data_IF_229323970413
#
_entry.id   IF_229323970413
#
_cell.length_a   1.000
_cell.length_b   1.000
_cell.length_c   1.000
_cell.angle_alpha   90.00
_cell.angle_beta   90.00
_cell.angle_gamma   90.00
#
_symmetry.space_group_name_H-M   'P 1'
#
loop_
_entity.id
_entity.type
_entity.pdbx_description
1 polymer ?
#
# COMPACT_ATOMS: atom_id res chain seq x y z
N UNK A 1 -15.71 -1.02 0.98
CA UNK A 1 -15.11 0.91 0.45
C UNK A 1 -16.56 1.27 1.08
N UNK A 2 -17.92 1.13 0.83
CA UNK A 2 -19.10 1.44 0.86
C UNK A 2 -19.58 2.04 2.45
N UNK A 3 -18.64 1.44 3.64
CA UNK A 3 -18.92 1.87 4.80
C UNK A 3 -18.18 3.23 5.44
N UNK A 4 -17.39 3.28 5.03
CA UNK A 4 -15.75 4.52 5.06
C UNK A 4 -16.63 6.17 5.73
N UNK A 5 -17.94 5.66 4.85
CA UNK A 5 -18.79 7.45 5.46
C UNK A 5 -19.31 7.04 6.93
N UNK A 6 -19.47 5.75 7.60
CA UNK A 6 -19.73 5.74 8.78
C UNK A 6 -18.76 6.00 10.17
N UNK A 7 -17.20 5.68 8.93
CA UNK A 7 -16.15 6.72 10.45
C UNK A 7 -16.53 7.81 10.66
N UNK A 8 -16.84 8.89 10.32
CA UNK A 8 -17.11 10.20 10.50
C UNK A 8 -18.25 10.61 11.42
N UNK A 9 -19.42 9.68 11.17
CA UNK A 9 -20.93 9.70 11.45
C UNK A 9 -20.43 9.13 12.82
N UNK A 10 -19.58 8.28 13.54
CA UNK A 10 -19.56 7.29 14.56
C UNK A 10 -17.94 7.93 15.32
N UNK A 11 -17.88 9.67 15.26
CA UNK A 11 -16.72 10.32 15.31
C UNK A 11 -15.20 9.48 15.99
N UNK A 12 -15.28 8.95 14.64
CA UNK A 12 -13.64 8.09 14.91
C UNK A 12 -12.85 8.82 14.45
N UNK A 13 -12.13 9.49 15.65
CA UNK A 13 -10.14 9.86 15.79
C UNK A 13 -9.42 9.90 14.53
N UNK A 14 -9.44 8.31 14.54
CA UNK A 14 -8.26 8.16 13.62
C UNK A 14 -8.88 6.59 12.28
N UNK A 15 -8.17 6.68 11.46
CA UNK A 15 -8.47 5.45 10.52
C UNK A 15 -7.16 4.94 9.87
N UNK A 16 -6.77 3.53 10.47
CA UNK A 16 -5.43 3.15 9.63
C UNK A 16 -5.99 2.30 8.32
N UNK A 17 -5.67 2.68 6.86
CA UNK A 17 -5.45 1.98 6.17
C UNK A 17 -4.07 1.52 5.31
N UNK A 18 -4.22 -0.23 5.63
CA UNK A 18 -3.14 -1.08 5.65
C UNK A 18 -3.23 -2.15 4.36
N UNK A 19 -3.64 -3.06 4.90
CA UNK A 19 -3.55 -3.66 3.66
C UNK A 19 -4.42 -3.64 2.31
N UNK A 20 -5.41 -2.98 2.49
CA UNK A 20 -6.36 -2.64 1.47
C UNK A 20 -5.63 -2.13 -0.31
N UNK A 21 -4.60 -1.18 0.11
CA UNK A 21 -3.45 -0.79 -1.07
C UNK A 21 -2.96 -1.90 -1.41
N UNK A 22 -2.42 -2.85 -0.57
CA UNK A 22 -1.33 -3.47 -1.77
C UNK A 22 -2.24 -4.56 -2.24
N UNK A 23 -3.69 -4.70 -1.93
CA UNK A 23 -4.67 -5.85 -2.27
C UNK A 23 -4.91 -5.60 -3.28
N UNK A 24 -5.18 -4.41 -3.43
CA UNK A 24 -5.36 -3.34 -4.57
C UNK A 24 -4.55 -2.92 -5.85
N UNK A 25 -3.09 -3.31 -5.26
CA UNK A 25 -2.05 -3.55 -6.68
C UNK A 25 -2.48 -5.33 -6.72
N UNK A 26 -1.97 -6.26 -6.24
CA UNK A 26 -1.93 -7.49 -6.58
C UNK A 26 -3.05 -8.14 -7.10
N UNK A 27 -4.27 -7.41 -7.17
CA UNK A 27 -5.65 -7.95 -7.28
C UNK A 27 -6.27 -7.48 -8.57
N UNK A 28 -5.28 -6.01 -9.32
CA UNK A 28 -5.69 -5.15 -10.20
C UNK A 28 -5.11 -5.91 -11.57
N UNK A 29 -6.77 -5.63 -12.06
CA UNK A 29 -6.97 -6.64 -14.04
C UNK A 29 -6.03 -6.52 -14.36
N UNK A 30 -4.76 -5.26 -14.73
CA UNK A 30 -3.92 -5.01 -15.07
C UNK A 30 -2.59 -5.75 -14.79
N UNK A 31 -2.66 -6.52 -13.44
CA UNK A 31 -1.19 -6.74 -12.88
C UNK A 31 -1.48 -8.18 -13.48
N UNK A 32 0.69 -8.22 -14.06
CA UNK A 32 0.81 -8.94 -14.89
C UNK A 32 0.79 -10.72 -14.34
N UNK A 33 0.29 -11.15 -14.64
CA UNK A 33 0.37 -12.26 -14.20
C UNK A 33 1.42 -13.60 -14.23
N UNK A 34 2.78 -13.28 -14.96
CA UNK A 34 3.70 -13.37 -14.88
C UNK A 34 4.41 -13.29 -13.63
N UNK A 35 4.32 -11.75 -13.27
CA UNK A 35 5.20 -10.53 -12.26
C UNK A 35 4.35 -11.13 -10.75
N UNK A 36 2.94 -11.60 -11.11
CA UNK A 36 2.18 -12.76 -9.73
C UNK A 36 3.26 -13.56 -9.93
N UNK A 37 3.25 -14.78 -10.50
CA UNK A 37 4.22 -15.62 -10.13
C UNK A 37 5.77 -15.67 -9.91
N UNK A 38 6.02 -14.57 -10.25
CA UNK A 38 7.16 -13.82 -9.50
C UNK A 38 7.54 -13.53 -7.92
N UNK A 39 5.93 -13.32 -7.96
CA UNK A 39 5.74 -12.79 -6.19
C UNK A 39 5.14 -14.31 -5.26
N UNK A 40 5.22 -15.00 -6.10
CA UNK A 40 4.63 -16.39 -5.29
C UNK A 40 6.02 -17.56 -5.41
N UNK A 41 6.74 -17.19 -6.09
CA UNK A 41 8.01 -18.01 -6.10
C UNK A 41 8.72 -17.43 -5.03
N UNK A 42 8.61 -15.81 -4.85
CA UNK A 42 9.72 -15.47 -3.43
C UNK A 42 8.85 -15.93 -2.59
N UNK A 43 7.23 -15.89 -2.49
CA UNK A 43 7.31 -16.10 -0.84
C UNK A 43 7.33 -17.56 -0.60
N UNK A 44 6.92 -18.37 -1.33
CA UNK A 44 7.76 -20.33 -1.46
C UNK A 44 8.94 -20.24 -0.78
N UNK A 45 9.95 -19.26 -1.61
CA UNK A 45 11.41 -19.82 -1.14
C UNK A 45 12.20 -18.70 -0.27
N UNK A 46 11.85 -17.78 0.07
CA UNK A 46 12.30 -16.39 1.14
C UNK A 46 11.42 -16.61 2.11
N UNK A 47 10.30 -16.72 2.20
CA UNK A 47 9.14 -16.82 3.41
C UNK A 47 8.73 -18.54 4.14
N UNK A 48 9.21 -19.54 3.60
CA UNK A 48 9.10 -21.18 4.00
C UNK A 48 8.95 -21.03 5.18
N UNK A 49 9.91 -20.25 6.23
CA UNK A 49 9.72 -20.63 7.53
C UNK A 49 8.41 -19.95 8.19
N UNK A 50 7.94 -19.09 7.39
CA UNK A 50 6.57 -18.00 8.11
C UNK A 50 5.66 -19.08 8.12
N UNK A 51 5.22 -20.40 7.35
CA UNK A 51 4.33 -20.87 7.01
C UNK A 51 3.57 -21.71 8.09
N UNK A 52 2.22 -21.85 8.10
CA UNK A 52 1.65 -22.35 9.61
C UNK A 52 1.20 -23.71 8.95
N UNK A 53 1.40 -24.51 9.61
CA UNK A 53 0.53 -25.48 9.76
C UNK A 53 -0.61 -25.81 9.30
N UNK A 54 -0.98 -26.86 8.04
CA UNK A 54 -2.46 -26.37 7.78
C UNK A 54 -2.57 -25.47 6.84
N UNK A 55 -1.88 -24.43 6.73
CA UNK A 55 -2.54 -22.91 5.90
C UNK A 55 -2.31 -23.60 4.77
N UNK A 56 -3.32 -23.18 3.75
CA UNK A 56 -3.19 -23.09 2.54
C UNK A 56 -2.01 -22.14 1.55
N UNK A 57 -1.50 -22.39 0.66
CA UNK A 57 -0.98 -22.00 -0.09
C UNK A 57 -1.48 -20.50 -0.37
N UNK A 58 -2.83 -20.12 -1.27
CA UNK A 58 -3.15 -18.49 -1.18
C UNK A 58 -2.93 -18.16 0.21
N UNK A 59 -3.45 -18.82 1.33
CA UNK A 59 -3.09 -18.23 2.47
C UNK A 59 -2.37 -17.63 2.74
N UNK A 60 -0.97 -18.71 2.48
CA UNK A 60 0.70 -18.43 2.37
C UNK A 60 0.64 -16.85 2.15
N UNK A 61 0.76 -17.27 0.51
CA UNK A 61 1.13 -16.14 -0.49
C UNK A 61 0.20 -15.22 -0.14
N UNK A 62 -0.92 -14.39 0.73
CA UNK A 62 -2.04 -13.70 0.92
C UNK A 62 -1.17 -12.88 1.96
N UNK A 63 -0.44 -13.93 3.25
CA UNK A 63 0.07 -13.14 4.49
C UNK A 63 1.50 -12.86 3.85
N UNK A 64 2.01 -13.28 2.83
CA UNK A 64 3.87 -13.23 2.96
C UNK A 64 3.90 -12.16 1.82
N UNK A 65 2.76 -11.92 0.56
CA UNK A 65 3.24 -11.54 -0.49
C UNK A 65 3.63 -10.00 -0.37
N UNK A 66 3.09 -9.21 0.69
CA UNK A 66 3.44 -7.65 1.30
C UNK A 66 5.19 -7.98 1.04
N UNK A 67 5.71 -9.08 1.21
CA UNK A 67 7.89 -8.88 1.56
C UNK A 67 8.16 -8.62 0.08
N UNK A 68 7.62 -9.45 -1.09
CA UNK A 68 7.93 -9.23 -2.51
C UNK A 68 8.52 -7.97 -3.14
N UNK A 69 7.16 -7.05 -2.64
CA UNK A 69 7.34 -5.68 -3.37
C UNK A 69 8.95 -4.78 -3.38
N UNK A 70 9.63 -5.37 -2.58
CA UNK A 70 10.94 -4.96 -2.59
C UNK A 70 11.92 -5.58 -3.90
N UNK A 71 11.47 -6.58 -3.61
CA UNK A 71 12.48 -7.69 -5.10
C UNK A 71 11.94 -7.46 -6.54
N UNK A 72 10.34 -7.12 -6.09
CA UNK A 72 9.71 -7.00 -7.68
C UNK A 72 9.87 -5.60 -8.00
N UNK A 73 9.96 -4.32 -7.44
CA UNK A 73 10.24 -3.37 -7.17
C UNK A 73 10.44 -2.37 -8.46
N UNK A 74 11.42 -3.07 -9.13
CA UNK A 74 12.42 -2.54 -10.84
C UNK A 74 10.97 -3.56 -11.77
N UNK A 75 10.92 -4.02 -11.74
CA UNK A 75 9.55 -5.00 -12.77
C UNK A 75 7.93 -4.35 -12.42
N UNK A 76 8.14 -3.55 -11.09
CA UNK A 76 6.95 -2.69 -10.96
C UNK A 76 7.19 -1.52 -11.68
N UNK A 77 7.83 -0.79 -11.65
CA UNK A 77 8.33 0.54 -12.23
C UNK A 77 8.36 0.73 -13.72
N UNK A 78 9.27 -0.59 -14.60
CA UNK A 78 9.02 -0.53 -15.62
C UNK A 78 8.45 -1.31 -16.41
N UNK A 79 7.30 -1.59 -15.44
CA UNK A 79 5.50 -1.50 -16.00
C UNK A 79 4.95 -0.51 -17.62
N UNK A 80 4.61 -1.19 -18.29
CA UNK A 80 3.44 -0.48 -19.50
C UNK A 80 2.29 0.27 -18.69
N UNK A 81 1.67 -0.82 -17.93
CA UNK A 81 0.60 -0.50 -17.45
C UNK A 81 0.48 0.38 -16.35
N UNK A 82 2.04 0.83 -15.36
CA UNK A 82 1.95 1.63 -14.28
C UNK A 82 0.99 2.44 -13.86
N UNK A 83 1.12 3.50 -15.02
CA UNK A 83 0.66 4.83 -14.83
C UNK A 83 -1.12 4.34 -14.56
N UNK A 84 -1.45 3.56 -15.04
CA UNK A 84 -3.09 3.49 -15.37
C UNK A 84 -3.20 2.79 -13.55
N UNK A 85 -2.58 1.68 -13.10
CA UNK A 85 -2.87 1.28 -12.15
C UNK A 85 -2.57 2.26 -10.86
N UNK A 86 -1.37 3.41 -11.05
CA UNK A 86 -1.29 4.49 -10.12
C UNK A 86 -2.78 5.74 -10.09
N UNK A 87 -2.91 5.60 -11.55
CA UNK A 87 -4.40 6.18 -11.70
C UNK A 87 -5.28 5.94 -11.10
N UNK A 88 -5.80 4.60 -11.06
CA UNK A 88 -6.83 3.99 -10.39
C UNK A 88 -6.52 4.01 -8.66
N UNK A 89 -5.35 3.30 -8.23
CA UNK A 89 -4.97 3.32 -6.95
C UNK A 89 -5.22 4.69 -6.68
N UNK A 90 -5.00 5.88 -7.01
CA UNK A 90 -5.27 7.78 -6.71
C UNK A 90 -6.92 7.59 -6.91
N UNK A 91 -7.60 7.40 -7.82
CA UNK A 91 -8.69 7.55 -7.67
C UNK A 91 -9.85 7.20 -6.32
N UNK A 92 -9.12 5.48 -6.26
CA UNK A 92 -9.51 5.22 -4.88
C UNK A 92 -9.05 5.46 -3.60
N UNK A 93 -8.36 6.45 -3.62
CA UNK A 93 -7.70 6.97 -2.39
C UNK A 93 -8.43 8.18 -2.12
N UNK A 94 -8.67 8.69 -3.08
CA UNK A 94 -9.96 9.93 -3.69
C UNK A 94 -10.66 9.79 -3.01
N UNK A 95 -11.62 8.71 -3.45
CA UNK A 95 -12.79 8.41 -2.81
C UNK A 95 -13.17 8.39 -1.65
N UNK A 96 -11.99 7.34 -0.95
CA UNK A 96 -12.04 7.41 0.81
C UNK A 96 -11.63 8.30 1.22
N UNK A 97 -11.04 9.40 1.35
CA UNK A 97 -10.70 11.11 1.41
C UNK A 97 -12.50 11.50 1.47
N UNK A 98 -13.32 11.33 0.49
CA UNK A 98 -13.96 11.91 0.51
C UNK A 98 -15.03 11.41 1.31
N UNK A 99 -15.19 10.16 1.04
CA UNK A 99 -15.86 9.32 2.53
C UNK A 99 -15.69 9.71 4.02
N UNK A 100 -14.58 9.78 4.42
CA UNK A 100 -13.37 9.81 5.46
C UNK A 100 -14.23 11.78 5.49
N UNK A 101 -15.13 12.77 4.66
CA UNK A 101 -14.41 13.95 5.04
C UNK A 101 -12.81 14.90 5.23
N UNK A 102 -11.89 14.33 5.20
CA UNK A 102 -10.75 14.57 5.15
C UNK A 102 -10.28 15.25 3.65
N UNK A 103 -11.00 15.10 2.40
CA UNK A 103 -10.57 15.97 1.25
C UNK A 103 -10.72 17.09 1.32
N UNK A 104 -9.71 18.21 0.98
CA UNK A 104 -9.59 19.45 1.28
C UNK A 104 -9.39 20.48 2.08
N UNK A 105 -8.97 19.00 3.58
CA UNK A 105 -8.81 20.25 4.70
C UNK A 105 -7.09 20.73 4.88
N UNK A 106 -6.48 20.85 3.90
CA UNK A 106 -5.06 21.29 4.40
C UNK A 106 -4.91 22.49 4.96
N UNK A 107 -6.14 23.61 4.69
CA UNK A 107 -6.13 25.38 5.35
C UNK A 107 -6.19 24.44 6.99
N UNK A 108 -7.01 23.35 7.31
CA UNK A 108 -7.38 23.21 8.75
C UNK A 108 -6.28 22.46 9.51
N UNK A 109 -5.54 21.41 8.81
CA UNK A 109 -3.87 20.79 8.84
C UNK A 109 -3.27 21.88 9.45
N UNK A 110 -2.71 22.80 8.33
CA UNK A 110 -2.08 23.82 8.40
C UNK A 110 -2.56 24.89 9.57
N UNK A 111 -3.40 25.21 10.18
CA UNK A 111 -4.28 25.65 11.54
C UNK A 111 -3.29 24.79 12.37
N UNK A 112 -3.88 23.93 12.87
CA UNK A 112 -3.52 23.29 14.26
C UNK A 112 -2.01 22.38 13.82
N UNK A 113 -1.64 22.25 13.10
CA UNK A 113 -0.44 21.76 12.85
C UNK A 113 0.49 22.14 12.49
N UNK A 114 1.88 22.76 12.62
CA UNK A 114 3.08 23.10 12.89
C UNK A 114 4.10 22.10 12.38
N UNK A 115 4.48 21.99 11.25
CA UNK A 115 6.08 21.03 10.88
C UNK A 115 7.13 21.73 11.64
N UNK A 116 7.52 20.71 12.61
CA UNK A 116 9.45 21.39 12.81
C UNK A 116 10.12 21.22 11.75
N UNK A 117 10.99 22.17 10.63
CA UNK A 117 11.65 21.86 10.13
C UNK A 117 13.03 20.69 10.91
N UNK A 118 12.85 19.83 10.94
CA UNK A 118 14.13 19.01 11.70
C UNK A 118 14.85 18.25 10.33
N UNK A 119 16.06 18.92 10.07
CA UNK A 119 17.31 19.08 9.40
C UNK A 119 18.04 17.43 9.51
N UNK A 120 17.27 16.04 9.67
CA UNK A 120 17.97 14.88 10.04
C UNK A 120 19.84 14.66 9.31
N UNK A 121 20.75 14.64 9.96
CA UNK A 121 22.35 14.25 9.01
C UNK A 121 22.36 13.56 8.54
N UNK A 122 22.77 13.82 6.96
CA UNK A 122 22.75 12.63 5.70
C UNK A 122 23.56 11.33 6.58
N UNK A 123 22.91 10.66 6.08
CA UNK A 123 23.39 8.79 6.31
C UNK A 123 24.84 9.08 5.81
N UNK A 124 26.16 8.65 6.49
CA UNK A 124 27.40 8.36 6.15
C UNK A 124 27.55 7.55 4.54
N UNK A 125 26.65 6.29 4.40
CA UNK A 125 26.43 6.21 2.64
C UNK A 125 25.75 7.23 1.96
N UNK A 126 25.58 8.78 2.26
CA UNK A 126 25.04 9.33 1.09
C UNK A 126 26.14 10.59 1.30
N UNK A 127 27.39 10.58 1.79
CA UNK A 127 28.34 11.70 2.39
C UNK A 127 29.32 11.01 1.14
N UNK A 128 29.33 11.73 -0.12
CA UNK A 128 30.31 12.05 -0.79
C UNK A 128 31.41 11.89 -0.36
#
# INVERSE_FOLDING_TARGET
DELFHKFPEAETAEVHLATGFQNFLYEHELFPAELYAKVERFCFDECAVERSEGQTDVQFVYKTRKKALGPIKRDLWDLDVKDRIIGDQQAKMKFIFEQLGIAGNKATVEKYVRAPQRHKPLPASLKA
#
